data_IF_461132371473
#
_entry.id   IF_461132371473
#
_cell.length_a   1.000
_cell.length_b   1.000
_cell.length_c   1.000
_cell.angle_alpha   90.00
_cell.angle_beta   90.00
_cell.angle_gamma   90.00
#
_symmetry.space_group_name_H-M   'P 1'
#
loop_
_entity.id
_entity.type
_entity.pdbx_description
1 polymer ?
#
# COMPACT_ATOMS: atom_id res chain seq x y z
N UNK A 1 13.47 -8.64 -5.52
CA UNK A 1 13.30 -7.85 -4.35
C UNK A 1 14.34 -7.33 -4.00
N UNK A 2 15.77 -7.39 -3.84
CA UNK A 2 17.18 -7.11 -3.62
C UNK A 2 16.93 -5.59 -4.58
N UNK A 3 16.84 -5.36 -5.66
CA UNK A 3 16.94 -4.33 -6.27
C UNK A 3 15.87 -2.98 -5.77
N UNK A 4 14.61 -3.58 -5.31
CA UNK A 4 13.69 -2.52 -4.85
C UNK A 4 14.26 -2.31 -3.46
N UNK A 5 14.67 -3.19 -2.53
CA UNK A 5 15.17 -2.75 -1.11
C UNK A 5 16.36 -1.77 -1.27
N UNK A 6 17.50 -1.85 -2.01
CA UNK A 6 18.17 -1.15 -2.74
C UNK A 6 17.96 -0.13 -2.90
N UNK A 7 16.94 0.20 -3.65
CA UNK A 7 16.10 2.02 -4.07
C UNK A 7 15.56 2.50 -3.24
N UNK A 8 14.89 1.26 -1.92
CA UNK A 8 14.44 2.04 -0.63
C UNK A 8 15.29 2.78 -0.10
N UNK A 9 16.43 1.72 0.58
CA UNK A 9 17.74 2.37 0.94
C UNK A 9 18.36 3.27 0.23
N UNK A 10 18.54 4.14 -0.59
CA UNK A 10 19.05 4.89 -1.42
C UNK A 10 18.39 6.18 -1.42
N UNK A 11 16.94 5.44 -1.34
CA UNK A 11 16.17 6.75 -1.44
C UNK A 11 15.62 7.92 -0.34
N UNK A 12 15.77 6.67 0.62
CA UNK A 12 15.82 6.86 2.09
C UNK A 12 16.93 7.96 2.75
N UNK A 13 18.38 7.65 2.15
CA UNK A 13 19.27 8.44 3.21
C UNK A 13 19.39 9.35 1.93
N UNK A 14 19.03 9.36 0.72
CA UNK A 14 19.04 11.19 0.00
C UNK A 14 17.95 11.76 0.93
N UNK A 15 16.92 11.23 1.23
CA UNK A 15 16.05 12.14 2.39
C UNK A 15 16.67 12.41 3.44
N UNK A 16 17.75 11.50 4.67
CA UNK A 16 18.48 12.08 5.68
C UNK A 16 19.87 12.96 5.11
N UNK A 17 20.13 13.12 4.07
CA UNK A 17 20.94 13.98 3.71
C UNK A 17 20.99 15.29 3.47
N UNK A 18 19.66 15.38 2.83
CA UNK A 18 19.15 16.70 2.49
C UNK A 18 18.80 17.24 3.37
N UNK A 19 17.70 16.55 4.45
CA UNK A 19 17.41 17.80 5.50
C UNK A 19 18.44 17.83 6.90
N UNK A 20 19.48 17.05 6.64
CA UNK A 20 20.25 16.86 7.69
C UNK A 20 19.99 16.10 8.66
N UNK A 21 19.59 14.73 8.64
CA UNK A 21 19.24 14.18 9.60
C UNK A 21 18.26 14.92 10.77
N UNK A 22 17.26 15.47 10.19
CA UNK A 22 16.10 16.70 11.47
C UNK A 22 14.87 16.34 10.06
N UNK A 23 13.57 16.45 10.83
CA UNK A 23 12.50 16.61 10.19
C UNK A 23 12.32 17.55 9.59
N UNK A 24 11.76 18.24 8.95
CA UNK A 24 11.67 19.45 8.07
C UNK A 24 10.38 20.51 9.04
N UNK A 25 10.98 21.54 8.91
CA UNK A 25 10.02 22.57 9.65
C UNK A 25 8.71 22.25 9.22
N UNK A 26 8.15 23.17 10.28
CA UNK A 26 6.32 23.06 9.96
C UNK A 26 6.22 23.58 8.71
N UNK A 27 5.52 22.81 7.99
CA UNK A 27 4.82 23.13 6.44
C UNK A 27 4.25 24.59 6.66
N UNK A 28 3.70 25.31 7.37
CA UNK A 28 2.87 26.31 7.53
C UNK A 28 4.19 27.58 7.87
N UNK A 29 5.25 27.27 8.33
CA UNK A 29 6.22 27.98 8.20
C UNK A 29 7.11 28.11 7.05
N UNK A 30 7.25 27.43 5.79
CA UNK A 30 7.76 27.20 4.97
C UNK A 30 7.42 28.16 3.74
N UNK A 31 6.14 27.85 3.72
CA UNK A 31 5.40 28.38 2.54
C UNK A 31 4.12 28.72 3.07
N UNK A 32 4.30 29.42 4.31
CA UNK A 32 3.14 30.88 4.42
C UNK A 32 1.88 29.95 5.24
N UNK A 33 1.67 30.50 6.28
CA UNK A 33 0.40 29.98 6.95
C UNK A 33 -0.99 29.67 6.18
N UNK A 34 -1.16 30.63 5.26
CA UNK A 34 -2.28 30.16 4.65
C UNK A 34 -2.44 29.11 3.43
N UNK A 35 -1.22 28.91 3.09
CA UNK A 35 -1.13 27.71 2.14
C UNK A 35 -0.85 27.14 2.74
N UNK A 36 -0.14 26.29 4.14
CA UNK A 36 0.06 25.35 4.53
C UNK A 36 -1.26 24.73 5.37
N UNK A 37 -1.85 25.78 6.03
CA UNK A 37 -3.81 25.24 6.28
C UNK A 37 -4.51 24.64 5.67
N UNK A 38 -3.92 25.25 3.92
CA UNK A 38 -5.35 24.79 2.96
C UNK A 38 -4.64 23.25 2.60
N UNK A 39 -3.15 23.43 2.13
CA UNK A 39 -2.86 21.74 1.95
C UNK A 39 -3.41 20.48 2.89
N UNK A 40 -3.24 21.32 4.45
CA UNK A 40 -3.40 20.39 5.39
C UNK A 40 -5.00 19.67 5.27
N UNK A 41 -5.42 21.07 4.99
CA UNK A 41 -7.00 20.56 5.19
C UNK A 41 -7.60 19.93 3.61
N UNK A 42 -6.79 20.18 2.52
CA UNK A 42 -6.93 19.03 1.62
C UNK A 42 -6.71 17.79 1.66
N UNK A 43 -5.43 17.77 2.03
CA UNK A 43 -4.98 16.06 2.23
C UNK A 43 -6.07 15.51 3.53
N UNK A 44 -6.03 16.03 4.54
CA UNK A 44 -5.66 15.38 5.71
C UNK A 44 -7.37 15.93 6.44
N UNK A 45 -7.28 17.11 6.81
CA UNK A 45 -8.33 18.22 8.33
C UNK A 45 -9.49 18.39 7.71
N UNK A 46 -9.30 18.71 6.46
CA UNK A 46 -10.45 19.13 5.86
C UNK A 46 -11.95 18.19 5.68
N UNK A 47 -12.79 18.79 5.81
CA UNK A 47 -14.35 17.64 5.69
C UNK A 47 -15.09 17.85 4.69
N UNK A 48 -15.47 17.16 3.95
CA UNK A 48 -16.28 16.94 2.93
C UNK A 48 -17.90 16.05 3.23
N UNK A 49 -19.02 16.55 3.23
CA UNK A 49 -19.96 15.90 3.73
C UNK A 49 -19.77 15.29 5.29
N UNK A 50 -19.20 15.90 5.73
CA UNK A 50 -19.29 15.43 7.17
C UNK A 50 -17.94 13.82 7.40
N UNK A 51 -17.25 13.91 6.32
CA UNK A 51 -16.15 13.29 6.39
C UNK A 51 -14.94 13.54 5.79
N UNK A 52 -13.71 13.01 6.47
CA UNK A 52 -12.50 13.43 5.73
C UNK A 52 -12.15 13.57 4.45
N UNK A 53 -11.29 14.50 4.44
CA UNK A 53 -10.89 14.47 2.65
C UNK A 53 -10.15 13.64 2.40
N UNK A 54 -9.10 13.01 3.12
CA UNK A 54 -8.47 11.88 3.39
C UNK A 54 -9.13 10.64 2.59
N UNK A 55 -10.10 10.00 2.92
CA UNK A 55 -11.36 9.43 2.79
C UNK A 55 -11.51 9.19 1.12
N UNK A 56 -12.44 10.56 0.77
CA UNK A 56 -12.43 10.83 -0.73
C UNK A 56 -11.27 10.65 -1.92
N UNK A 57 -10.24 11.21 -1.26
CA UNK A 57 -9.17 10.69 -1.81
C UNK A 57 -8.79 9.49 -2.29
N UNK A 58 -9.03 8.40 -1.04
CA UNK A 58 -8.65 7.21 -1.29
C UNK A 58 -9.75 6.40 -1.87
N UNK A 59 -10.77 6.91 -2.09
CA UNK A 59 -11.89 6.32 -2.68
C UNK A 59 -12.05 6.47 -4.10
N UNK A 60 -11.46 7.82 -4.59
CA UNK A 60 -11.03 8.17 -5.71
C UNK A 60 -9.84 7.52 -6.22
N UNK A 61 -9.21 6.97 -5.53
CA UNK A 61 -7.90 6.57 -6.15
C UNK A 61 -8.19 4.64 -6.15
N UNK A 62 -9.11 4.27 -5.38
CA UNK A 62 -9.53 3.29 -5.07
C UNK A 62 -10.31 2.57 -6.30
N UNK A 63 -11.57 3.58 -7.14
CA UNK A 63 -12.28 3.56 -8.14
C UNK A 63 -11.39 3.60 -9.13
N UNK A 64 -10.57 4.19 -9.67
CA UNK A 64 -9.45 4.52 -10.62
C UNK A 64 -8.94 3.15 -11.12
N UNK A 65 -8.22 3.04 -9.74
CA UNK A 65 -7.17 1.59 -9.98
C UNK A 65 -8.29 0.16 -10.21
N UNK A 66 -9.74 0.26 -9.57
CA UNK A 66 -10.23 -0.74 -9.67
C UNK A 66 -11.16 -1.15 -11.08
N UNK A 67 -11.58 0.39 -11.18
CA UNK A 67 -12.09 0.25 -13.04
C UNK A 67 -10.49 -0.25 -14.06
N UNK A 68 -9.40 0.70 -13.75
CA UNK A 68 -8.02 0.15 -14.43
C UNK A 68 -7.89 -1.66 -14.51
N UNK A 69 -7.75 -1.95 -13.32
CA UNK A 69 -7.41 -3.37 -13.00
C UNK A 69 -8.73 -4.10 -13.76
N UNK A 70 -10.23 -4.08 -13.51
CA UNK A 70 -10.91 -5.01 -14.24
C UNK A 70 -11.29 -4.41 -15.45
N UNK A 71 -11.39 -3.68 -15.89
CA UNK A 71 -11.71 -3.21 -17.31
C UNK A 71 -10.90 -3.15 -18.54
N UNK A 72 -9.34 -2.67 -18.32
CA UNK A 72 -8.45 -2.60 -19.25
C UNK A 72 -7.57 -3.31 -19.30
N UNK A 73 -7.15 -3.56 -20.88
CA UNK A 73 -6.21 -4.20 -21.51
C UNK A 73 -4.92 -4.47 -20.32
N UNK A 74 -4.52 -3.31 -20.07
CA UNK A 74 -3.02 -3.73 -18.96
C UNK A 74 -3.34 -4.11 -17.78
N UNK A 75 -5.12 -3.84 -17.27
CA UNK A 75 -5.22 -4.74 -15.94
C UNK A 75 -5.00 -6.42 -15.84
N UNK A 76 -5.67 -6.76 -17.36
CA UNK A 76 -5.72 -8.25 -18.19
C UNK A 76 -4.29 -8.61 -18.35
N UNK A 77 -3.27 -7.98 -18.49
CA UNK A 77 -1.86 -8.36 -18.98
C UNK A 77 -1.12 -8.07 -17.09
N UNK A 78 -1.12 -7.39 -16.38
CA UNK A 78 -0.90 -7.97 -14.84
C UNK A 78 -1.07 -8.90 -14.04
N UNK A 79 -2.95 -9.14 -14.52
CA UNK A 79 -2.66 -10.43 -13.92
C UNK A 79 -2.05 -11.94 -15.03
N UNK A 80 -2.11 -11.77 -15.63
CA UNK A 80 -1.49 -12.98 -16.65
C UNK A 80 0.19 -12.99 -16.64
N UNK A 81 0.87 -11.92 -16.55
CA UNK A 81 2.05 -12.09 -15.81
C UNK A 81 2.25 -12.27 -14.68
N UNK A 82 1.42 -11.84 -13.71
CA UNK A 82 1.50 -12.64 -12.47
C UNK A 82 1.76 -14.05 -12.07
N UNK A 83 0.43 -14.77 -13.27
CA UNK A 83 0.14 -15.70 -12.74
C UNK A 83 1.01 -16.80 -13.80
N UNK A 84 1.46 -16.81 -14.94
CA UNK A 84 2.40 -17.12 -15.53
C UNK A 84 3.32 -16.10 -16.93
N UNK A 85 4.77 -15.92 -16.44
CA UNK A 85 5.47 -14.88 -17.08
C UNK A 85 5.67 -15.68 -19.19
N UNK A 86 5.55 -17.02 -18.57
CA UNK A 86 6.67 -17.60 -20.02
C UNK A 86 5.17 -17.58 -20.83
N UNK A 87 3.97 -17.93 -20.71
CA UNK A 87 2.51 -18.17 -21.06
C UNK A 87 2.03 -16.82 -21.70
N UNK A 88 2.19 -15.69 -21.09
CA UNK A 88 2.38 -14.53 -20.26
C UNK A 88 3.03 -13.95 -21.84
N UNK A 89 4.28 -14.27 -22.05
CA UNK A 89 5.22 -13.72 -23.54
C UNK A 89 5.21 -14.37 -24.62
N UNK A 90 4.49 -15.64 -24.94
CA UNK A 90 4.22 -16.40 -25.84
C UNK A 90 3.05 -16.25 -25.53
N UNK A 91 1.96 -15.36 -25.50
CA UNK A 91 0.57 -14.57 -25.45
C UNK A 91 1.42 -13.59 -26.19
N UNK A 92 2.18 -13.01 -26.60
CA UNK A 92 2.46 -11.51 -27.09
C UNK A 92 2.38 -10.58 -25.89
N UNK A 93 2.69 -10.78 -24.41
CA UNK A 93 2.50 -9.80 -24.07
C UNK A 93 3.81 -9.17 -23.67
N UNK A 94 3.66 -7.52 -23.95
CA UNK A 94 5.04 -7.41 -23.44
C UNK A 94 5.40 -7.37 -21.85
N UNK A 95 5.91 -8.15 -21.24
CA UNK A 95 6.25 -8.27 -19.77
C UNK A 95 7.02 -7.02 -19.35
N UNK A 96 7.67 -6.76 -19.98
CA UNK A 96 9.14 -5.47 -19.64
C UNK A 96 8.05 -4.21 -19.20
N UNK A 97 7.10 -3.72 -20.71
CA UNK A 97 6.16 -2.36 -20.47
C UNK A 97 5.03 -2.54 -19.01
N UNK A 98 4.45 -3.86 -18.62
CA UNK A 98 3.19 -4.47 -18.16
C UNK A 98 4.07 -4.35 -17.05
N UNK A 99 5.24 -4.83 -16.62
CA UNK A 99 5.95 -4.89 -15.06
C UNK A 99 6.31 -2.89 -15.09
N UNK A 100 6.74 -2.06 -15.91
CA UNK A 100 7.09 -1.23 -15.67
C UNK A 100 5.73 -0.17 -15.15
N UNK A 101 4.63 -0.40 -16.22
CA UNK A 101 3.42 0.01 -15.54
C UNK A 101 2.96 -0.09 -14.26
N UNK A 102 3.23 -1.72 -13.48
CA UNK A 102 2.86 -2.17 -12.37
C UNK A 102 3.45 -1.16 -11.29
N UNK A 103 4.96 -0.80 -11.67
CA UNK A 103 5.35 -0.19 -10.72
C UNK A 103 5.55 0.75 -10.31
N UNK A 104 4.90 1.92 -11.64
CA UNK A 104 4.76 3.57 -11.93
C UNK A 104 3.04 3.19 -11.39
N UNK A 105 2.26 2.59 -11.34
CA UNK A 105 0.78 2.27 -10.30
C UNK A 105 1.29 2.92 -9.01
N UNK A 106 2.12 2.27 -8.69
CA UNK A 106 2.75 1.66 -7.13
C UNK A 106 3.60 2.72 -6.70
N UNK A 107 4.16 3.85 -7.20
CA UNK A 107 5.23 4.60 -6.91
C UNK A 107 4.51 6.14 -7.25
N UNK A 108 3.36 6.12 -7.73
CA UNK A 108 2.25 6.83 -7.75
C UNK A 108 1.40 6.92 -6.71
N UNK A 109 1.04 5.78 -6.36
CA UNK A 109 -0.15 5.48 -5.00
C UNK A 109 0.87 6.00 -3.79
N UNK A 110 2.19 5.09 -3.65
CA UNK A 110 3.38 5.90 -2.51
C UNK A 110 3.40 7.54 -2.43
N UNK A 111 3.67 7.93 -3.72
CA UNK A 111 3.66 9.73 -3.84
C UNK A 111 2.29 10.55 -2.92
N UNK A 112 0.94 10.10 -3.12
CA UNK A 112 -0.24 10.46 -2.56
C UNK A 112 0.05 10.05 -1.04
N UNK A 113 0.28 8.75 -0.57
CA UNK A 113 0.56 8.54 0.79
C UNK A 113 1.24 9.08 1.32
N UNK A 114 2.76 9.85 1.16
CA UNK A 114 3.44 10.15 1.07
C UNK A 114 2.73 12.21 1.21
N UNK A 115 2.00 12.24 0.46
CA UNK A 115 1.67 14.04 0.70
C UNK A 115 0.44 14.21 1.87
N UNK A 116 -0.27 12.45 2.27
CA UNK A 116 -1.19 12.71 3.39
C UNK A 116 -0.52 12.68 4.32
N UNK A 117 0.69 11.87 4.77
CA UNK A 117 1.27 11.65 6.15
C UNK A 117 1.90 13.40 6.07
N UNK A 118 2.20 13.67 5.13
CA UNK A 118 3.06 14.91 5.06
C UNK A 118 1.85 16.22 5.97
N UNK A 119 0.53 16.07 5.21
CA UNK A 119 -0.38 16.55 5.53
C UNK A 119 -0.91 16.39 7.48
N UNK A 120 -0.65 15.31 7.26
CA UNK A 120 -1.05 14.64 8.69
C UNK A 120 -0.24 15.22 9.57
N UNK A 121 1.01 15.23 9.54
CA UNK A 121 2.26 15.24 10.71
C UNK A 121 2.78 16.91 10.35
N UNK A 122 1.85 17.72 9.54
CA UNK A 122 2.57 18.95 9.14
C UNK A 122 3.45 19.61 8.89
N UNK A 123 4.64 18.42 8.82
CA UNK A 123 5.89 18.48 8.45
C UNK A 123 6.59 17.11 7.42
N UNK A 124 7.48 17.14 6.88
CA UNK A 124 8.07 16.30 6.39
C UNK A 124 8.92 15.36 7.32
N UNK A 125 8.11 13.95 7.75
CA UNK A 125 9.24 13.26 8.99
C UNK A 125 10.11 11.88 8.09
N UNK A 126 11.42 12.38 8.84
CA UNK A 126 12.17 10.95 8.10
C UNK A 126 11.88 9.33 8.16
N UNK A 127 11.37 9.63 9.58
CA UNK A 127 10.44 8.08 9.26
C UNK A 127 9.17 7.88 8.54
N UNK A 128 8.69 8.69 8.44
CA UNK A 128 7.17 8.65 8.19
C UNK A 128 7.02 7.20 6.94
N UNK A 129 6.29 6.39 6.84
CA UNK A 129 5.62 5.39 6.23
C UNK A 129 6.81 4.23 6.54
N UNK A 130 7.78 4.14 7.77
CA UNK A 130 8.58 3.26 7.74
C UNK A 130 7.54 1.97 8.36
N UNK A 131 7.94 0.41 7.39
CA UNK A 131 6.90 -0.23 7.43
C UNK A 131 5.95 -1.09 6.72
N UNK A 132 5.59 0.33 5.93
CA UNK A 132 3.88 0.55 5.71
C UNK A 132 4.42 -0.62 4.30
N UNK A 133 5.15 -0.50 3.62
CA UNK A 133 5.62 -1.65 2.59
C UNK A 133 5.29 -3.41 3.20
N UNK A 134 5.42 -3.34 4.60
CA UNK A 134 5.28 -4.75 5.08
C UNK A 134 3.26 -4.53 5.30
N UNK A 135 3.13 -3.68 5.77
CA UNK A 135 1.78 -3.49 6.13
C UNK A 135 0.45 -3.74 5.04
N UNK A 136 1.35 -2.85 3.38
CA UNK A 136 0.46 -2.91 2.37
C UNK A 136 0.47 -4.49 1.95
N UNK A 137 1.22 -5.28 1.98
CA UNK A 137 1.62 -6.61 2.11
C UNK A 137 0.66 -7.44 2.81
N UNK A 138 0.75 -7.37 3.75
CA UNK A 138 -0.02 -7.95 5.22
C UNK A 138 -1.07 -7.30 4.51
N UNK A 139 -1.93 -6.24 4.66
CA UNK A 139 -3.35 -5.84 4.12
C UNK A 139 -4.02 -6.75 3.27
N UNK A 140 -2.85 -6.59 1.80
CA UNK A 140 -3.40 -7.50 0.64
C UNK A 140 -3.13 -9.10 0.79
N UNK A 141 -3.08 -9.59 1.45
CA UNK A 141 -2.84 -11.11 1.71
C UNK A 141 -4.15 -11.31 2.53
N UNK A 142 -4.38 -10.40 3.65
CA UNK A 142 -5.59 -10.54 4.40
C UNK A 142 -6.67 -10.39 3.45
N UNK A 143 -6.59 -9.37 2.92
CA UNK A 143 -7.59 -9.22 1.61
C UNK A 143 -7.99 -10.43 0.21
N UNK A 144 -7.06 -11.47 0.43
CA UNK A 144 -7.43 -12.92 -0.59
C UNK A 144 -6.09 -12.47 -2.02
N UNK A 145 -5.11 -11.54 -1.92
CA UNK A 145 -4.53 -11.29 -2.87
C UNK A 145 -3.08 -12.33 -2.83
N UNK A 146 -3.16 -12.89 -3.87
CA UNK A 146 -1.88 -14.21 -4.00
C UNK A 146 -0.39 -13.17 -3.85
N UNK A 147 -0.02 -13.72 -2.81
CA UNK A 147 1.55 -13.50 -2.60
C UNK A 147 2.28 -14.18 -3.90
N UNK A 148 1.75 -14.90 -4.36
CA UNK A 148 2.53 -16.14 -5.81
C UNK A 148 2.52 -14.95 -6.94
N UNK A 149 1.17 -14.24 -7.04
CA UNK A 149 0.64 -13.53 -8.05
C UNK A 149 -0.65 -13.71 -9.22
N UNK A 150 -0.86 -13.69 -10.25
CA UNK A 150 -1.91 -14.03 -10.68
C UNK A 150 -3.22 -13.76 -10.10
N UNK A 151 -3.68 -13.44 -9.16
CA UNK A 151 -5.24 -13.83 -8.53
C UNK A 151 -4.87 -12.53 -7.29
N UNK A 152 -5.96 -12.15 -7.51
CA UNK A 152 -6.81 -11.06 -6.17
C UNK A 152 -7.48 -10.51 -6.85
N UNK A 153 -8.50 -9.66 -5.90
CA UNK A 153 -9.73 -8.70 -5.70
C UNK A 153 -9.32 -7.07 -5.42
N UNK A 154 -9.18 -5.91 -6.28
CA UNK A 154 -8.85 -4.88 -4.76
C UNK A 154 -9.71 -4.73 -4.08
N UNK A 155 -11.19 -5.23 -4.38
CA UNK A 155 -12.17 -5.02 -3.21
C UNK A 155 -11.49 -5.69 -1.99
N UNK A 156 -11.35 -6.92 -2.18
CA UNK A 156 -11.24 -7.33 -1.07
C UNK A 156 -9.53 -7.11 -0.32
N UNK A 157 -8.82 -6.79 -1.33
CA UNK A 157 -7.82 -5.43 -0.60
C UNK A 157 -7.76 -4.56 0.14
N UNK A 158 -8.82 -3.49 -0.33
CA UNK A 158 -9.82 -2.68 0.35
C UNK A 158 -10.07 -3.06 1.81
N UNK A 159 -11.16 -4.23 2.02
CA UNK A 159 -11.68 -5.01 2.90
C UNK A 159 -10.28 -5.49 3.99
N UNK A 160 -9.45 -5.86 3.64
CA UNK A 160 -8.01 -6.33 4.35
C UNK A 160 -7.25 -4.98 4.79
N UNK A 161 -7.29 -3.91 3.91
CA UNK A 161 -6.28 -2.63 4.46
C UNK A 161 -7.74 -2.21 5.92
N UNK A 162 -8.98 -1.92 5.82
CA UNK A 162 -9.96 -2.62 6.87
C UNK A 162 -10.04 -3.09 8.08
N UNK A 163 -9.76 -4.32 8.04
CA UNK A 163 -9.26 -5.07 8.89
C UNK A 163 -8.38 -5.00 9.95
N UNK A 164 -7.06 -4.98 8.71
CA UNK A 164 -5.65 -4.28 9.19
C UNK A 164 -5.79 -2.83 10.31
N UNK A 165 -6.10 -2.01 10.01
CA UNK A 165 -6.19 -0.57 10.61
C UNK A 165 -7.37 -0.91 11.41
N UNK A 166 -8.26 -1.53 11.57
CA UNK A 166 -9.08 -1.77 12.94
C UNK A 166 -8.19 -2.45 14.05
N UNK A 167 -7.64 -3.36 13.56
CA UNK A 167 -6.34 -4.26 14.64
C UNK A 167 -5.61 -3.66 15.50
N UNK A 168 -4.90 -2.68 14.02
CA UNK A 168 -3.73 -1.69 14.72
C UNK A 168 -4.36 -0.97 15.67
N UNK A 169 -5.48 0.27 15.18
CA UNK A 169 -6.29 0.93 16.01
C UNK A 169 -7.31 0.42 17.66
N UNK A 170 -7.43 -0.98 17.43
CA UNK A 170 -7.48 -1.71 18.61
C UNK A 170 -6.65 -2.05 19.33
N UNK A 171 -5.53 -2.68 19.42
CA UNK A 171 -4.50 -2.44 19.92
C UNK A 171 -3.71 -1.42 20.84
N UNK A 172 -3.69 -0.34 20.10
CA UNK A 172 -3.86 1.04 20.35
C UNK A 172 -4.77 2.02 21.50
N UNK A 173 -6.12 1.39 21.64
CA UNK A 173 -7.15 1.37 22.15
C UNK A 173 -6.96 0.80 23.61
N UNK A 174 -6.63 -0.52 23.76
CA UNK A 174 -6.44 -1.24 24.79
C UNK A 174 -4.87 -1.11 25.62
N UNK A 175 -4.40 0.37 25.00
CA UNK A 175 -2.78 0.58 25.25
C UNK A 175 -1.75 -0.61 25.55
N UNK A 176 -2.20 -1.52 24.59
CA UNK A 176 -0.68 -2.78 24.11
C UNK A 176 0.50 -2.32 23.87
N UNK A 177 1.20 -2.72 24.60
CA UNK A 177 2.67 -2.08 24.31
C UNK A 177 3.71 -2.43 23.04
N UNK A 178 4.12 -1.52 22.30
CA UNK A 178 4.67 -1.65 20.76
C UNK A 178 4.89 -2.84 21.07
N UNK A 179 5.68 -3.91 21.88
CA UNK A 179 6.27 -4.85 21.06
C UNK A 179 5.25 -6.03 21.39
N UNK A 180 4.04 -5.93 21.82
CA UNK A 180 2.83 -6.93 22.14
C UNK A 180 2.43 -6.93 20.60
N UNK A 181 2.06 -5.35 20.22
CA UNK A 181 1.65 -5.14 19.15
C UNK A 181 2.50 -6.03 17.67
N UNK A 182 3.30 -5.68 17.71
CA UNK A 182 4.59 -6.19 16.46
C UNK A 182 4.07 -7.70 16.60
N UNK A 183 4.05 -8.52 17.63
CA UNK A 183 4.01 -9.85 17.92
C UNK A 183 2.64 -10.48 17.42
N UNK A 184 1.70 -9.49 18.26
CA UNK A 184 0.28 -10.26 17.47
C UNK A 184 -0.03 -10.08 15.84
N UNK A 185 0.57 -8.62 15.01
CA UNK A 185 0.90 -7.89 13.65
C UNK A 185 1.42 -9.46 13.25
N UNK A 186 2.87 -10.18 13.86
CA UNK A 186 3.82 -10.59 12.77
C UNK A 186 2.77 -11.60 12.99
N UNK A 187 1.99 -13.04 13.75
CA UNK A 187 1.60 -14.04 14.23
C UNK A 187 0.24 -14.16 13.06
N UNK A 188 -0.28 -13.00 13.52
CA UNK A 188 -1.99 -12.31 12.06
C UNK A 188 -1.64 -13.05 10.98
N UNK A 189 -0.18 -12.35 10.03
CA UNK A 189 0.27 -12.15 8.85
C UNK A 189 0.41 -13.10 8.52
N UNK A 190 1.39 -13.86 9.32
CA UNK A 190 1.80 -15.65 9.17
C UNK A 190 0.70 -16.44 8.98
N UNK A 191 -0.38 -16.62 10.05
CA UNK A 191 -1.53 -17.17 10.17
C UNK A 191 -2.50 -17.14 8.80
N UNK A 192 -2.56 -16.04 8.24
CA UNK A 192 -3.12 -15.44 7.15
C UNK A 192 -2.43 -16.09 6.22
N UNK A 193 -0.89 -15.74 5.76
CA UNK A 193 -0.62 -16.76 4.85
C UNK A 193 -0.30 -18.05 4.68
N UNK A 194 -0.62 -18.91 5.65
CA UNK A 194 -0.38 -20.13 6.11
C UNK A 194 -1.72 -20.29 5.53
N UNK A 195 -3.28 -19.54 6.13
CA UNK A 195 -4.59 -20.18 5.56
C UNK A 195 -4.76 -20.46 4.21
N UNK A 196 -3.86 -18.93 3.88
CA UNK A 196 -4.46 -19.15 2.06
C UNK A 196 -3.45 -20.34 1.45
N UNK A 197 -2.39 -20.51 1.76
CA UNK A 197 -1.26 -21.67 1.35
C UNK A 197 -2.13 -22.79 1.52
N UNK A 198 -2.70 -23.07 2.36
CA UNK A 198 -3.78 -24.51 2.75
C UNK A 198 -4.94 -24.49 2.13
N UNK A 199 -6.02 -23.35 2.12
CA UNK A 199 -6.68 -23.31 1.29
C UNK A 199 -6.39 -23.75 -0.19
N UNK A 200 -5.60 -23.34 -0.81
CA UNK A 200 -4.88 -23.16 -2.51
C UNK A 200 -4.75 -24.44 -2.59
N UNK A 201 -3.73 -25.32 -1.55
CA UNK A 201 -3.45 -26.88 -1.20
C UNK A 201 -4.22 -27.48 -1.53
N UNK A 202 -5.77 -27.43 -0.72
CA UNK A 202 -6.54 -28.65 -0.54
C UNK A 202 -7.29 -28.32 -2.15
N UNK A 203 -7.53 -27.45 -2.90
CA UNK A 203 -8.53 -27.32 -3.68
C UNK A 203 -7.62 -27.66 -4.97
N UNK A 204 -6.36 -27.91 -5.16
CA UNK A 204 -5.62 -28.18 -5.89
C UNK A 204 -5.77 -29.92 -5.72
N UNK A 205 -6.05 -30.80 -4.83
CA UNK A 205 -6.35 -32.27 -4.39
C UNK A 205 -7.33 -32.82 -4.81
N UNK A 206 -8.75 -31.77 -4.52
CA UNK A 206 -9.70 -32.10 -5.16
C UNK A 206 -10.22 -31.67 -6.77
N UNK A 207 -9.39 -31.42 -7.16
CA UNK A 207 -9.49 -31.18 -9.18
C UNK A 207 -8.53 -32.55 -9.88
N UNK A 208 -8.41 -33.13 -8.74
CA UNK A 208 -7.22 -34.36 -9.26
C UNK A 208 -8.02 -35.36 -8.90
N UNK A 209 -9.34 -35.62 -8.90
CA UNK A 209 -9.90 -36.83 -8.80
C UNK A 209 -11.36 -36.92 -9.66
#
# INVERSE_FOLDING_TARGET
FIATLGTMFIARGIAYIVNNNRNTDNIASGIGKEAGDRFQNIFYYGKTAGIFNTFWIALIIFLIFWFFLARTRSGRHIYAIGSNVDAARLSGVDVVKTTTKAYMVSGFCSAVVGFVLCAQAGMGNMDAGNMYEMYGVAAGVIGGVSPLGGSGILLGTFAGAGVWQTLENGLNLIHAQVGFQRIIIGVIVVGAVLLDVVVRSGNFKKKKK
#
